data_IF_437487886702
#
_entry.id   IF_437487886702
#
_cell.length_a   1.000
_cell.length_b   1.000
_cell.length_c   1.000
_cell.angle_alpha   90.00
_cell.angle_beta   90.00
_cell.angle_gamma   90.00
#
_symmetry.space_group_name_H-M   'P 1'
#
loop_
_entity.id
_entity.type
_entity.pdbx_description
1 polymer ?
#
# COMPACT_ATOMS: atom_id res chain seq x y z
N UNK A 1 23.06 30.25 -4.42
CA UNK A 1 22.36 28.61 -3.88
C UNK A 1 21.88 28.20 -4.83
N UNK A 2 21.90 27.21 -5.12
CA UNK A 2 21.74 25.96 -6.87
C UNK A 2 20.09 25.84 -5.25
N UNK A 3 19.17 25.98 -5.50
CA UNK A 3 17.98 25.35 -5.20
C UNK A 3 17.69 24.15 -6.17
N UNK A 4 18.29 23.00 -4.60
CA UNK A 4 18.23 21.67 -5.24
C UNK A 4 16.77 21.33 -5.47
N UNK A 5 16.21 21.15 -6.69
CA UNK A 5 14.76 20.92 -7.22
C UNK A 5 14.73 19.46 -6.87
N UNK A 6 14.28 18.80 -5.56
CA UNK A 6 14.02 17.79 -5.59
C UNK A 6 12.63 16.88 -6.35
N UNK A 7 13.47 16.06 -7.34
CA UNK A 7 12.75 15.43 -8.00
C UNK A 7 12.32 14.08 -7.16
N UNK A 8 10.61 13.98 -7.29
CA UNK A 8 9.97 12.87 -6.42
C UNK A 8 10.70 11.36 -6.83
N UNK A 9 10.99 10.63 -6.17
CA UNK A 9 11.41 9.15 -6.84
C UNK A 9 10.49 8.68 -7.87
N UNK A 10 9.31 8.50 -7.61
CA UNK A 10 8.32 8.21 -8.56
C UNK A 10 8.95 9.13 -10.06
N UNK A 11 8.60 10.59 -10.38
CA UNK A 11 8.89 11.01 -11.13
C UNK A 11 10.34 9.95 -12.03
N UNK A 12 11.37 10.04 -11.62
CA UNK A 12 12.45 9.02 -11.97
C UNK A 12 12.38 8.09 -12.34
N UNK A 13 11.16 6.90 -12.11
CA UNK A 13 10.96 5.83 -12.69
C UNK A 13 9.71 6.04 -13.63
N UNK A 14 8.86 7.06 -13.69
CA UNK A 14 8.31 7.28 -14.86
C UNK A 14 9.46 7.97 -16.24
N UNK A 15 9.99 9.02 -15.77
CA UNK A 15 11.14 9.36 -16.98
C UNK A 15 11.80 7.98 -17.29
N UNK A 16 12.33 7.28 -16.50
CA UNK A 16 12.97 5.88 -17.18
C UNK A 16 11.81 4.59 -17.95
N UNK A 17 10.48 5.08 -17.89
CA UNK A 17 9.73 4.35 -18.56
C UNK A 17 9.24 5.21 -19.79
N UNK A 18 8.96 6.22 -19.57
CA UNK A 18 8.58 7.19 -20.67
C UNK A 18 8.40 8.70 -20.28
N UNK A 19 9.76 9.69 -21.09
CA UNK A 19 10.11 10.96 -20.48
C UNK A 19 8.79 12.03 -20.96
N UNK A 20 7.64 11.83 -21.65
CA UNK A 20 6.84 12.17 -21.76
C UNK A 20 5.86 12.14 -21.01
N UNK A 21 5.34 10.94 -20.19
CA UNK A 21 4.47 10.87 -19.34
C UNK A 21 4.99 11.89 -17.93
N UNK A 22 6.52 11.54 -17.70
CA UNK A 22 7.08 12.60 -16.72
C UNK A 22 6.99 13.85 -17.00
N UNK A 23 6.93 14.01 -17.97
CA UNK A 23 6.70 15.42 -18.11
C UNK A 23 5.29 16.01 -18.18
N UNK A 24 4.04 15.16 -18.75
CA UNK A 24 2.74 15.20 -18.44
C UNK A 24 2.19 15.86 -17.03
N UNK A 25 3.10 14.49 -16.31
CA UNK A 25 2.58 14.47 -15.15
C UNK A 25 2.90 14.99 -13.68
N UNK A 26 4.20 15.65 -13.58
CA UNK A 26 4.95 16.37 -12.97
C UNK A 26 5.31 17.70 -13.60
N UNK A 27 5.79 17.78 -14.82
CA UNK A 27 6.14 19.32 -15.57
C UNK A 27 5.06 20.32 -15.58
N UNK A 28 4.55 19.85 -16.03
CA UNK A 28 2.99 20.96 -16.93
C UNK A 28 1.92 20.20 -15.40
N UNK A 29 1.85 19.50 -14.31
CA UNK A 29 0.97 19.09 -13.36
C UNK A 29 -0.04 19.51 -13.92
N UNK A 30 -0.88 18.67 -15.71
CA UNK A 30 -1.82 18.73 -15.86
C UNK A 30 -3.25 17.80 -15.27
N UNK A 31 -2.20 17.08 -14.83
CA UNK A 31 -3.03 15.84 -13.57
C UNK A 31 -3.28 16.19 -12.25
N UNK A 32 -5.01 16.99 -12.46
CA UNK A 32 -5.73 17.59 -11.49
C UNK A 32 -6.52 17.04 -11.37
N UNK A 33 -6.91 16.68 -10.17
CA UNK A 33 -7.91 15.73 -9.35
C UNK A 33 -9.27 15.94 -10.06
N UNK A 34 -10.21 14.97 -10.68
CA UNK A 34 -11.33 15.50 -11.36
C UNK A 34 -12.67 15.25 -10.70
N UNK A 35 -13.23 15.40 -10.49
CA UNK A 35 -14.74 14.96 -9.78
C UNK A 35 -14.81 13.44 -9.58
N UNK A 36 -14.76 12.40 -10.85
CA UNK A 36 -14.08 11.16 -10.49
C UNK A 36 -13.24 10.13 -9.52
N UNK A 37 -12.26 11.43 -9.83
CA UNK A 37 -11.04 10.71 -9.10
C UNK A 37 -11.59 11.08 -7.63
N UNK A 38 -11.83 12.54 -7.05
CA UNK A 38 -12.17 12.56 -5.42
C UNK A 38 -13.18 11.20 -5.05
N UNK A 39 -14.27 11.06 -6.11
CA UNK A 39 -15.54 10.63 -5.61
C UNK A 39 -14.93 8.65 -5.58
N UNK A 40 -14.16 8.86 -6.69
CA UNK A 40 -13.28 7.20 -6.43
C UNK A 40 -12.40 6.81 -4.99
N UNK A 41 -11.52 7.86 -5.11
CA UNK A 41 -10.98 8.16 -3.54
C UNK A 41 -11.80 7.75 -2.56
N UNK A 42 -12.57 8.25 -2.50
CA UNK A 42 -13.88 7.90 -0.93
C UNK A 42 -14.63 6.87 -1.40
N UNK A 43 -14.48 6.24 -2.38
CA UNK A 43 -15.50 4.96 -2.73
C UNK A 43 -14.48 3.99 -2.38
N UNK A 44 -13.19 4.50 -2.79
CA UNK A 44 -12.05 2.98 -1.91
C UNK A 44 -11.68 2.95 -0.94
N UNK A 45 -11.25 3.96 -0.33
CA UNK A 45 -11.40 4.48 0.94
C UNK A 45 -12.09 3.54 2.09
N UNK A 46 -13.75 3.41 1.70
CA UNK A 46 -14.95 3.31 2.23
C UNK A 46 -14.64 2.32 2.26
N UNK A 47 -14.54 0.83 0.93
CA UNK A 47 -14.63 -0.31 0.58
C UNK A 47 -13.39 -1.29 1.48
N UNK A 48 -12.44 0.05 1.43
CA UNK A 48 -11.08 -0.43 2.52
C UNK A 48 -11.12 -0.84 3.90
N UNK A 49 -12.28 0.28 4.08
CA UNK A 49 -12.85 0.56 5.95
C UNK A 49 -12.91 -0.82 6.50
N UNK A 50 -14.40 -1.38 5.25
CA UNK A 50 -15.35 -1.94 5.61
C UNK A 50 -14.69 -3.63 4.84
N UNK A 51 -13.56 -3.52 4.26
CA UNK A 51 -12.30 -5.12 4.36
C UNK A 51 -11.70 -5.16 5.67
N UNK A 52 -10.87 -3.86 6.36
CA UNK A 52 -10.35 -4.29 7.53
C UNK A 52 -11.17 -4.53 8.53
N UNK A 53 -12.62 -4.12 8.60
CA UNK A 53 -13.53 -4.49 9.36
C UNK A 53 -13.61 -6.42 9.50
N UNK A 54 -13.70 -6.94 8.13
CA UNK A 54 -14.05 -8.18 8.44
C UNK A 54 -13.40 -9.65 8.83
N UNK A 55 -14.10 -10.20 10.16
CA UNK A 55 -13.35 -11.51 10.37
C UNK A 55 -12.95 -12.72 9.80
N UNK A 56 -11.73 -12.86 10.07
CA UNK A 56 -11.45 -13.47 9.07
C UNK A 56 -10.15 -15.01 10.20
N UNK A 57 -10.48 -16.29 10.21
CA UNK A 57 -10.20 -17.22 10.94
C UNK A 57 -8.34 -16.92 10.31
N UNK A 58 -7.16 -16.78 11.66
CA UNK A 58 -5.79 -17.06 11.66
C UNK A 58 -5.67 -18.56 11.36
N UNK A 59 -4.41 -18.63 10.30
CA UNK A 59 -4.49 -20.07 9.78
C UNK A 59 -3.48 -20.84 10.28
N UNK A 60 -3.03 -20.22 11.41
CA UNK A 60 -2.19 -20.87 12.36
C UNK A 60 -3.01 -21.31 13.36
N UNK A 61 -3.24 -20.22 14.38
CA UNK A 61 -3.98 -20.15 15.33
C UNK A 61 -5.79 -20.29 15.63
N UNK A 62 -6.47 -20.61 14.62
CA UNK A 62 -7.79 -21.48 14.74
C UNK A 62 -8.41 -20.17 14.88
N UNK A 63 -8.26 -18.79 15.39
CA UNK A 63 -9.43 -18.02 15.80
C UNK A 63 -9.85 -17.11 14.90
N UNK A 64 -10.80 -16.28 15.15
CA UNK A 64 -11.24 -15.23 14.98
C UNK A 64 -10.63 -13.68 14.88
N UNK A 65 -10.39 -12.87 13.69
CA UNK A 65 -9.58 -12.34 13.97
C UNK A 65 -10.24 -10.81 12.56
N UNK A 66 -10.79 -9.42 13.09
CA UNK A 66 -10.14 -8.77 11.95
C UNK A 66 -9.55 -8.77 11.02
N UNK A 67 -9.79 -8.66 9.69
CA UNK A 67 -8.74 -8.59 8.92
C UNK A 67 -7.80 -7.95 9.38
N UNK A 68 -8.35 -6.44 9.95
CA UNK A 68 -7.10 -5.20 10.51
C UNK A 68 -5.93 -5.75 11.44
N UNK A 69 -6.56 -6.40 12.25
CA UNK A 69 -5.63 -7.16 13.46
C UNK A 69 -4.81 -8.66 12.51
N UNK A 70 -5.36 -8.97 11.62
CA UNK A 70 -4.87 -9.84 10.96
C UNK A 70 -3.41 -9.46 10.54
N UNK A 71 -3.36 -8.14 9.87
CA UNK A 71 -2.24 -7.26 9.25
C UNK A 71 -0.99 -7.03 10.59
N UNK A 72 -1.57 -6.88 11.52
CA UNK A 72 -0.54 -6.99 12.81
C UNK A 72 0.12 -8.05 13.63
N UNK A 73 -0.43 -8.72 12.92
CA UNK A 73 -0.32 -10.69 13.49
C UNK A 73 0.91 -10.93 12.55
N UNK A 74 0.48 -10.69 11.23
CA UNK A 74 1.12 -11.16 10.02
C UNK A 74 2.69 -10.35 10.01
N UNK A 75 2.31 -9.00 10.50
CA UNK A 75 3.74 -8.07 10.70
C UNK A 75 4.75 -8.49 12.16
N UNK A 76 3.96 -9.01 13.63
CA UNK A 76 4.57 -9.49 14.22
C UNK A 76 5.12 -10.78 14.07
N UNK A 77 4.86 -11.75 13.64
CA UNK A 77 5.12 -12.82 13.13
C UNK A 77 6.12 -13.06 12.14
N UNK A 78 6.25 -11.96 10.94
CA UNK A 78 7.40 -11.87 9.98
C UNK A 78 8.33 -10.99 11.07
N UNK A 79 8.46 -10.53 12.02
CA UNK A 79 9.71 -9.54 12.57
C UNK A 79 10.45 -11.17 13.89
N UNK A 80 9.17 -11.74 13.76
CA UNK A 80 9.87 -12.63 14.60
C UNK A 80 10.59 -13.92 13.82
N UNK A 81 10.15 -13.85 12.50
CA UNK A 81 11.07 -14.72 11.57
C UNK A 81 12.52 -14.07 10.67
N UNK A 82 12.45 -12.73 10.83
CA UNK A 82 13.88 -12.13 10.72
C UNK A 82 14.88 -12.28 12.21
N UNK A 83 13.97 -12.06 13.58
CA UNK A 83 15.28 -12.17 14.54
C UNK A 83 15.57 -13.84 14.84
N UNK A 84 14.94 -14.75 13.69
CA UNK A 84 15.51 -16.47 14.08
C UNK A 84 14.69 -17.05 15.68
N UNK A 85 13.04 -16.50 15.85
CA UNK A 85 12.64 -16.99 16.60
C UNK A 85 11.78 -17.95 16.50
N UNK A 86 11.40 -17.91 14.96
CA UNK A 86 10.65 -19.05 14.41
C UNK A 86 11.02 -19.11 13.47
N UNK A 87 10.91 -20.60 12.58
CA UNK A 87 12.21 -21.41 11.77
C UNK A 87 11.54 -20.82 10.29
N UNK A 88 10.14 -20.09 10.14
CA UNK A 88 9.86 -19.39 8.71
C UNK A 88 8.49 -18.75 8.71
N UNK A 89 8.09 -17.78 8.39
CA UNK A 89 7.45 -16.79 8.38
C UNK A 89 5.82 -17.92 7.88
N UNK A 90 4.66 -17.83 8.58
CA UNK A 90 3.41 -18.61 7.90
C UNK A 90 2.21 -17.11 6.86
N UNK A 91 2.82 -16.98 5.99
CA UNK A 91 1.94 -16.38 4.83
C UNK A 91 0.52 -16.64 5.16
N UNK A 92 -0.17 -15.54 5.10
CA UNK A 92 -1.42 -15.04 5.28
C UNK A 92 -1.96 -14.88 3.49
N UNK A 93 -3.00 -15.98 2.95
CA UNK A 93 -3.65 -15.45 1.63
C UNK A 93 -5.27 -15.76 1.84
N UNK A 94 -5.26 -14.14 1.58
CA UNK A 94 -6.85 -13.82 1.37
C UNK A 94 -7.76 -14.43 0.87
N UNK A 95 -8.67 -15.40 1.14
CA UNK A 95 -9.45 -15.77 0.55
C UNK A 95 -10.90 -14.89 0.11
#
# INVERSE_FOLDING_TARGET
MADDVLVPARMVNEWVYCPRLAYLEWVEGEWADSGDTVNGRRTLIRAFERRLEQEVTHPVFGYQISTRRMLHVQARLLAKSLRGEIPAYPHYIPR
#
